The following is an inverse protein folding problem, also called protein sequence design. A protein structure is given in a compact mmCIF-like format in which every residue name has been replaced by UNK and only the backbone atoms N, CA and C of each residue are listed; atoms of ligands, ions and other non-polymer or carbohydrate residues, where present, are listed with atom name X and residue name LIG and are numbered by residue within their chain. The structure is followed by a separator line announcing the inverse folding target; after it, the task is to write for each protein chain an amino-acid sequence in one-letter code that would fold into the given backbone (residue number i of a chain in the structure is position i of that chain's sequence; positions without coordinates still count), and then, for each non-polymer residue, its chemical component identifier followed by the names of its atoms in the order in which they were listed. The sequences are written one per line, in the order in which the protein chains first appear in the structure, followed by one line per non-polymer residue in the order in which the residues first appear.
data_IF_355785069782
#
_entry.id   IF_355785069782
#
_cell.length_a   1.000
_cell.length_b   1.000
_cell.length_c   1.000
_cell.angle_alpha   90.00
_cell.angle_beta   90.00
_cell.angle_gamma   90.00
#
_symmetry.space_group_name_H-M   'P 1'
#
loop_
_entity.id
_entity.type
_entity.pdbx_description
1 polymer ?
#
# COMPACT_ATOMS: atom_id res chain seq x y z
N UNK A 1 -35.52 -15.82 -6.45
CA UNK A 1 -34.23 -16.12 -6.35
C UNK A 1 -33.20 -14.95 -5.41
N UNK A 2 -32.95 -14.96 -4.45
CA UNK A 2 -32.80 -13.33 -3.59
C UNK A 2 -31.77 -13.09 -3.88
N UNK A 3 -32.00 -11.56 -4.24
CA UNK A 3 -31.25 -11.00 -5.30
C UNK A 3 -29.93 -10.97 -4.72
N UNK A 4 -29.79 -11.37 -3.38
CA UNK A 4 -28.36 -11.21 -1.78
C UNK A 4 -27.69 -12.34 -2.80
N UNK A 5 -28.13 -13.66 -3.08
CA UNK A 5 -27.29 -14.75 -3.66
C UNK A 5 -26.68 -14.73 -4.96
N UNK A 6 -28.12 -14.37 -5.74
CA UNK A 6 -27.12 -14.08 -7.28
C UNK A 6 -26.35 -13.25 -6.86
N UNK A 7 -26.35 -11.89 -6.47
CA UNK A 7 -24.57 -11.06 -5.82
C UNK A 7 -23.77 -11.64 -5.54
N UNK A 8 -23.39 -12.13 -5.05
CA UNK A 8 -22.20 -13.37 -3.93
C UNK A 8 -21.67 -14.09 -5.50
N UNK A 9 -22.45 -15.21 -5.94
CA UNK A 9 -21.96 -15.83 -7.02
C UNK A 9 -21.73 -15.04 -8.41
N UNK A 10 -22.15 -14.11 -8.72
CA UNK A 10 -21.99 -12.58 -9.84
C UNK A 10 -20.48 -12.38 -9.36
N UNK A 11 -20.27 -11.93 -8.07
CA UNK A 11 -18.98 -11.68 -7.37
C UNK A 11 -18.24 -12.47 -7.66
N UNK A 12 -18.33 -13.82 -7.35
CA UNK A 12 -17.13 -15.34 -6.84
C UNK A 12 -17.13 -15.20 -8.80
N UNK A 13 -17.95 -15.29 -9.46
CA UNK A 13 -17.71 -15.92 -10.58
C UNK A 13 -16.71 -14.33 -11.04
N UNK A 14 -16.99 -13.17 -11.11
CA UNK A 14 -15.98 -12.24 -11.07
C UNK A 14 -14.59 -11.92 -11.22
N UNK A 15 -14.66 -12.40 -9.76
CA UNK A 15 -13.24 -12.88 -9.33
C UNK A 15 -12.25 -13.93 -9.80
N UNK A 16 -13.06 -14.81 -9.82
CA UNK A 16 -12.73 -16.04 -10.60
C UNK A 16 -12.41 -15.93 -11.87
N UNK A 17 -12.76 -14.89 -12.60
CA UNK A 17 -12.88 -14.88 -14.20
C UNK A 17 -11.36 -13.88 -14.21
N UNK A 18 -11.41 -12.83 -13.13
CA UNK A 18 -10.39 -11.64 -13.62
C UNK A 18 -8.97 -12.31 -12.91
N UNK A 19 -9.29 -13.07 -12.21
CA UNK A 19 -7.60 -13.96 -11.46
C UNK A 19 -7.33 -14.56 -12.50
N UNK A 20 -7.56 -14.78 -13.55
CA UNK A 20 -7.07 -15.86 -14.49
C UNK A 20 -6.16 -15.01 -15.13
N UNK A 21 -6.68 -14.00 -16.11
CA UNK A 21 -5.60 -12.88 -17.05
C UNK A 21 -4.77 -12.44 -15.44
N UNK A 22 -5.18 -12.07 -15.08
CA UNK A 22 -4.05 -11.32 -13.80
C UNK A 22 -3.24 -12.19 -13.43
N UNK A 23 -3.68 -13.56 -13.09
CA UNK A 23 -2.40 -14.34 -12.69
C UNK A 23 -1.12 -14.73 -13.99
N UNK A 24 -1.85 -14.62 -14.84
CA UNK A 24 -0.81 -15.12 -16.07
C UNK A 24 -0.14 -13.78 -16.58
N UNK A 25 -0.32 -12.22 -16.15
CA UNK A 25 0.07 -11.15 -16.36
C UNK A 25 0.93 -10.94 -14.88
N UNK A 26 0.70 -11.20 -14.04
CA UNK A 26 1.74 -11.03 -13.08
C UNK A 26 3.22 -12.29 -13.25
N UNK A 27 2.86 -13.72 -13.64
CA UNK A 27 3.92 -14.21 -14.03
C UNK A 27 4.59 -14.11 -15.44
N UNK A 28 3.96 -13.75 -16.45
CA UNK A 28 5.14 -13.13 -17.30
C UNK A 28 5.87 -11.77 -17.07
N UNK A 29 5.31 -11.38 -15.93
CA UNK A 29 6.18 -10.11 -15.37
C UNK A 29 7.45 -10.74 -14.61
N UNK A 30 7.10 -12.12 -13.51
CA UNK A 30 8.06 -12.51 -13.02
C UNK A 30 9.13 -13.07 -13.47
N UNK A 31 8.64 -13.89 -14.90
CA UNK A 31 10.07 -14.25 -15.75
C UNK A 31 10.62 -13.13 -17.01
N UNK A 32 10.14 -11.94 -16.32
CA UNK A 32 10.86 -11.12 -17.23
C UNK A 32 10.43 -10.94 -18.83
N UNK A 33 9.06 -11.35 -18.80
CA UNK A 33 9.03 -11.47 -20.61
C UNK A 33 8.00 -10.26 -20.68
N UNK A 34 8.22 -9.68 -22.18
CA UNK A 34 7.62 -8.76 -22.74
C UNK A 34 5.98 -8.40 -22.17
N UNK A 35 5.47 -7.92 -21.30
CA UNK A 35 4.43 -7.21 -21.46
C UNK A 35 3.89 -5.84 -21.82
N UNK A 36 2.61 -5.67 -21.09
CA UNK A 36 2.19 -4.16 -21.83
C UNK A 36 2.68 -2.82 -21.14
N UNK A 37 2.78 -3.68 -19.80
CA UNK A 37 3.56 -2.23 -18.80
C UNK A 37 5.06 -2.00 -18.99
N UNK A 38 5.84 -2.61 -19.88
CA UNK A 38 6.50 -2.47 -20.59
C UNK A 38 7.11 -0.66 -21.00
N UNK A 39 6.48 -0.26 -21.25
CA UNK A 39 6.11 1.16 -21.00
C UNK A 39 6.64 2.18 -19.79
N UNK A 40 6.62 1.21 -18.64
CA UNK A 40 6.88 1.60 -17.48
C UNK A 40 8.55 1.81 -16.95
N UNK A 41 9.38 0.70 -17.79
CA UNK A 41 10.77 0.49 -17.81
C UNK A 41 11.29 1.80 -17.39
N UNK A 42 11.19 2.85 -18.48
CA UNK A 42 12.30 3.98 -17.78
C UNK A 42 12.17 4.61 -16.39
N UNK A 43 10.43 4.58 -15.77
CA UNK A 43 10.65 4.98 -14.69
C UNK A 43 11.04 4.23 -13.65
N UNK A 44 10.79 3.01 -14.25
CA UNK A 44 11.65 1.94 -13.28
C UNK A 44 13.13 1.69 -13.10
N UNK A 45 13.85 2.19 -14.15
CA UNK A 45 14.97 2.42 -14.58
C UNK A 45 15.63 3.44 -13.57
N UNK A 46 14.47 4.35 -13.77
CA UNK A 46 15.16 5.92 -12.51
C UNK A 46 14.80 5.70 -11.04
N UNK A 47 13.95 4.98 -10.83
CA UNK A 47 13.86 4.13 -9.65
C UNK A 47 15.16 3.22 -9.16
N UNK A 48 15.57 2.03 -9.69
CA UNK A 48 16.51 1.44 -9.43
C UNK A 48 17.69 2.44 -9.44
N UNK A 49 18.04 3.50 -10.26
CA UNK A 49 19.16 4.32 -10.01
C UNK A 49 19.17 5.30 -8.74
N UNK A 50 17.96 5.55 -8.71
CA UNK A 50 17.73 6.44 -7.12
C UNK A 50 17.99 6.06 -5.96
N UNK A 51 17.59 4.02 -5.95
CA UNK A 51 16.96 3.90 -4.70
C UNK A 51 18.55 2.92 -4.76
N UNK A 52 19.59 2.83 -5.85
CA UNK A 52 20.38 2.09 -5.89
C UNK A 52 21.01 0.43 -5.79
N UNK A 53 19.66 0.49 -6.87
CA UNK A 53 19.29 -1.34 -6.77
C UNK A 53 19.73 -1.52 -7.75
N UNK A 54 20.70 -3.06 -7.78
CA UNK A 54 20.63 -3.65 -8.98
C UNK A 54 20.19 -5.07 -9.29
N UNK A 55 19.28 -4.81 -10.14
CA UNK A 55 18.52 -5.94 -10.61
C UNK A 55 18.92 -6.88 -10.70
N UNK A 56 20.12 -7.23 -11.04
CA UNK A 56 20.91 -8.44 -11.45
C UNK A 56 21.24 -9.07 -10.40
N UNK A 57 21.28 -8.66 -8.97
CA UNK A 57 21.70 -9.38 -8.01
C UNK A 57 21.09 -9.47 -6.86
N UNK A 58 20.90 -11.09 -6.93
CA UNK A 58 20.09 -12.11 -5.83
C UNK A 58 20.26 -11.09 -4.47
N UNK A 59 19.31 -11.06 -3.39
CA UNK A 59 19.80 -10.65 -2.36
C UNK A 59 19.58 -11.50 -1.12
N UNK A 60 20.32 -11.85 -0.10
CA UNK A 60 20.26 -13.15 0.65
C UNK A 60 18.66 -12.14 2.29
N UNK A 61 18.51 -13.44 2.46
CA UNK A 61 17.82 -13.10 3.23
C UNK A 61 17.86 -11.94 4.72
N UNK A 62 19.07 -11.79 4.84
CA UNK A 62 19.70 -10.62 5.88
C UNK A 62 19.32 -9.57 5.05
N UNK A 63 20.06 -9.05 3.84
CA UNK A 63 19.73 -7.95 3.15
C UNK A 63 18.00 -7.52 2.93
N UNK A 64 17.29 -8.96 2.46
CA UNK A 64 16.08 -8.47 2.36
C UNK A 64 15.77 -8.14 3.46
N UNK A 65 15.63 -9.04 4.92
CA UNK A 65 15.51 -8.30 5.97
C UNK A 65 15.79 -6.61 6.42
N UNK A 66 17.18 -6.44 6.28
CA UNK A 66 17.15 -4.71 6.21
C UNK A 66 16.51 -4.05 5.57
N UNK A 67 16.44 -4.26 4.07
CA UNK A 67 15.38 -3.71 3.51
C UNK A 67 14.01 -3.57 3.81
N UNK A 68 13.89 -4.84 4.10
CA UNK A 68 12.03 -4.58 4.53
C UNK A 68 11.84 -3.57 6.06
N UNK A 69 12.93 -3.78 7.10
CA UNK A 69 13.16 -2.98 8.17
C UNK A 69 13.44 -1.93 7.89
N UNK A 70 14.25 -1.02 6.89
CA UNK A 70 14.39 -0.01 6.84
C UNK A 70 13.15 0.59 5.83
N UNK A 71 12.46 0.29 4.88
CA UNK A 71 11.28 0.53 4.39
C UNK A 71 10.20 0.85 5.42
N UNK A 72 9.67 -0.17 6.50
CA UNK A 72 8.65 0.14 6.91
C UNK A 72 8.83 1.21 7.96
N UNK A 73 10.17 1.21 8.74
CA UNK A 73 10.72 2.28 9.44
C UNK A 73 9.97 3.88 9.04
N UNK A 74 10.86 4.03 7.53
CA UNK A 74 10.50 5.33 7.01
C UNK A 74 8.73 5.28 6.52
N UNK A 75 8.16 4.42 6.19
CA UNK A 75 6.94 4.40 5.89
C UNK A 75 5.98 5.02 7.90
N UNK A 76 6.21 4.14 8.78
CA UNK A 76 6.31 4.46 10.09
C UNK A 76 6.04 6.17 10.27
N UNK A 77 8.10 6.45 10.33
CA UNK A 77 7.97 7.97 10.53
C UNK A 77 7.15 8.75 9.64
N UNK A 78 6.78 8.76 8.49
CA UNK A 78 6.20 9.02 7.55
C UNK A 78 4.40 9.50 7.51
N UNK A 79 4.06 8.26 8.20
CA UNK A 79 2.59 8.52 8.87
C UNK A 79 2.99 8.72 9.75
N UNK A 80 3.33 8.76 11.10
CA UNK A 80 3.74 9.79 12.33
C UNK A 80 3.44 11.01 11.83
N UNK A 81 4.35 11.76 11.04
CA UNK A 81 4.19 12.75 10.68
C UNK A 81 3.28 13.32 10.08
N UNK A 82 2.65 12.72 9.17
CA UNK A 82 1.38 12.86 8.50
C UNK A 82 0.36 13.33 9.59
N UNK A 83 -0.09 12.32 10.33
CA UNK A 83 -1.07 11.97 11.30
C UNK A 83 -1.35 12.99 12.19
N UNK A 84 0.00 13.68 13.02
CA UNK A 84 0.27 14.34 14.14
C UNK A 84 0.28 15.59 13.30
N UNK A 85 0.41 16.46 11.76
CA UNK A 85 1.01 17.39 11.69
C UNK A 85 -0.88 16.99 10.51
N UNK A 86 -1.69 16.71 10.77
CA UNK A 86 -2.85 16.88 9.41
C UNK A 86 -3.49 18.31 9.97
N UNK A 87 -3.86 18.66 10.89
CA UNK A 87 -4.73 19.74 11.08
C UNK A 87 -4.07 20.91 10.30
N UNK A 88 -2.58 21.34 9.90
CA UNK A 88 -1.92 22.09 9.61
C UNK A 88 -2.37 21.40 7.83
N UNK A 89 -2.40 20.67 7.35
CA UNK A 89 -2.14 20.62 6.02
C UNK A 89 -3.51 20.22 4.88
N UNK A 90 -3.29 20.69 4.02
CA UNK A 90 -4.59 21.40 2.82
C UNK A 90 -5.24 20.03 3.04
N UNK A 91 -6.13 20.11 2.72
CA UNK A 91 -7.55 18.93 2.31
C UNK A 91 -7.38 18.40 3.70
N UNK A 92 -8.13 19.34 4.40
CA UNK A 92 -8.77 19.17 6.18
C UNK A 92 -10.16 20.06 5.74
N UNK A 93 -11.32 19.96 5.19
CA UNK A 93 -12.05 20.93 4.69
C UNK A 93 -13.02 20.72 6.18
N UNK A 94 -12.94 19.63 7.31
CA UNK A 94 -13.78 19.43 8.29
C UNK A 94 -12.63 19.86 9.67
N UNK A 95 -12.20 20.59 9.58
CA UNK A 95 -11.20 21.35 10.77
C UNK A 95 -10.67 20.12 11.64
N UNK A 96 -10.42 18.97 11.14
CA UNK A 96 -9.69 18.15 12.33
C UNK A 96 -8.89 18.12 12.35
N UNK A 97 -8.47 18.43 13.70
CA UNK A 97 -7.38 18.62 14.37
C UNK A 97 -6.19 17.38 14.40
N UNK A 98 -4.95 17.78 14.95
CA UNK A 98 -3.41 16.78 14.62
C UNK A 98 -3.89 15.24 15.49
N UNK A 99 -3.68 14.30 15.11
CA UNK A 99 -3.76 13.06 16.20
C UNK A 99 -3.09 13.21 17.10
N UNK A 100 -3.05 12.88 18.21
CA UNK A 100 -2.42 13.10 19.85
C UNK A 100 -1.00 12.04 18.75
N UNK A 101 -0.10 11.77 19.82
CA UNK A 101 1.14 10.82 19.35
C UNK A 101 0.72 9.27 19.55
N UNK A 102 0.15 9.18 21.12
CA UNK A 102 -0.52 7.53 20.97
C UNK A 102 -1.42 7.19 19.96
N UNK A 103 -2.28 7.77 19.35
CA UNK A 103 -3.51 7.82 18.51
C UNK A 103 -2.77 7.27 17.18
N UNK A 104 -1.55 8.57 16.97
CA UNK A 104 -0.95 8.55 15.70
C UNK A 104 -0.54 7.27 15.54
N UNK A 105 0.24 6.53 16.27
CA UNK A 105 1.21 5.55 16.50
C UNK A 105 0.32 4.41 16.44
N UNK A 106 -0.77 3.96 17.17
CA UNK A 106 -1.64 2.62 16.87
C UNK A 106 -2.32 2.72 15.68
N UNK A 107 -3.03 4.20 14.92
CA UNK A 107 -3.21 3.95 13.64
C UNK A 107 -1.97 3.81 12.58
N UNK A 108 -0.63 4.26 12.75
CA UNK A 108 0.10 3.97 11.63
C UNK A 108 0.55 2.10 11.82
N UNK A 109 0.82 1.46 13.26
CA UNK A 109 0.98 0.24 13.02
C UNK A 109 -0.14 -0.54 12.74
N UNK A 110 -1.28 -0.11 12.87
CA UNK A 110 -2.81 -1.07 12.54
C UNK A 110 -2.96 -0.85 11.36
N UNK A 111 -2.09 0.10 10.46
CA UNK A 111 -2.18 0.27 8.86
C UNK A 111 -1.25 -0.65 8.23
N UNK A 112 0.34 -0.42 9.10
CA UNK A 112 1.32 -1.36 8.91
C UNK A 112 1.12 -2.47 8.69
N UNK A 113 0.82 -3.43 9.67
CA UNK A 113 0.44 -5.01 9.82
C UNK A 113 -0.78 -5.06 9.33
N UNK A 114 -1.57 -4.33 8.57
CA UNK A 114 -2.61 -4.34 8.41
C UNK A 114 -4.07 -5.41 9.84
N UNK A 115 -3.81 -4.94 10.67
CA UNK A 115 -4.82 -5.34 11.73
C UNK A 115 -6.09 -4.77 11.73
N UNK A 116 -6.80 -3.39 11.18
CA UNK A 116 -7.45 -2.61 11.52
C UNK A 116 -8.12 -2.35 13.05
N UNK A 117 -7.43 -2.37 13.76
CA UNK A 117 -8.03 -2.10 14.94
C UNK A 117 -7.77 -0.51 15.08
N UNK A 118 -8.62 0.20 15.20
CA UNK A 118 -8.85 1.63 14.95
C UNK A 118 -9.37 2.37 16.15
N UNK A 119 -9.13 3.08 17.19
CA UNK A 119 -9.31 3.93 18.00
C UNK A 119 -10.07 4.75 17.76
N UNK A 120 -10.58 5.35 16.84
CA UNK A 120 -10.89 6.30 16.11
C UNK A 120 -12.23 6.22 15.00
N UNK A 121 -12.95 7.23 15.24
CA UNK A 121 -13.92 7.63 13.69
C UNK A 121 -13.58 8.29 12.45
N UNK A 122 -13.03 7.22 11.54
CA UNK A 122 -11.87 7.53 10.23
C UNK A 122 -12.85 9.92 9.97
N UNK A 123 -14.88 9.67 9.92
CA UNK A 123 -15.01 10.89 9.99
C UNK A 123 -14.76 12.05 10.36
N UNK A 124 -13.96 11.65 12.05
CA UNK A 124 -13.64 13.28 12.92
C UNK A 124 -12.21 12.94 13.31
N UNK A 125 -11.70 11.98 12.50
CA UNK A 125 -10.15 11.19 12.73
C UNK A 125 -9.13 11.14 12.13
N UNK A 126 -9.75 11.67 11.08
CA UNK A 126 -8.82 11.25 9.54
C UNK A 126 -9.03 12.94 8.52
N UNK A 127 -8.11 13.62 8.05
CA UNK A 127 -8.23 13.76 6.75
C UNK A 127 -8.39 13.57 5.58
N UNK A 128 -8.55 13.97 4.49
CA UNK A 128 -8.30 13.47 2.89
C UNK A 128 -6.30 13.26 2.70
N UNK A 129 -5.48 13.43 3.52
CA UNK A 129 -4.51 13.39 2.89
C UNK A 129 -4.14 12.12 2.72
#
# INVERSE_FOLDING_TARGET
MNTEILGVILQIVLMVALAYPLGRYIARVYKGQKTWSDFMKPIERLIFKVCGINPAEEMNWKQFLKALLILNAFWFVWGMLLLVSQGWLPLNPDGNGPQTPDQAFNTCISFMVNCNLQHYSGESGLTYF
#
